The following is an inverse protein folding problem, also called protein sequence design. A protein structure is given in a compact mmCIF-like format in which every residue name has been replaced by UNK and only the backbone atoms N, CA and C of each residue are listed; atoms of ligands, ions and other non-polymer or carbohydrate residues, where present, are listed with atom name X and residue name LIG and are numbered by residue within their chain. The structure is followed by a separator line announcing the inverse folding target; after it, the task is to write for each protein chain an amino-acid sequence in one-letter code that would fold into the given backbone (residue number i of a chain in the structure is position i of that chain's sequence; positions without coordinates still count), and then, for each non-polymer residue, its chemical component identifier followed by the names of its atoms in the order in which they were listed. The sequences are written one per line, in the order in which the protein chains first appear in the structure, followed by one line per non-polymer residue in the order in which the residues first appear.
data_IF_276681932294
#
_entry.id   IF_276681932294
#
_cell.length_a   1.000
_cell.length_b   1.000
_cell.length_c   1.000
_cell.angle_alpha   90.00
_cell.angle_beta   90.00
_cell.angle_gamma   90.00
#
_symmetry.space_group_name_H-M   'P 1'
#
loop_
_entity.id
_entity.type
_entity.pdbx_description
1 polymer ?
#
# COMPACT_ATOMS: atom_id res chain seq x y z
N UNK A 1 -38.65 41.45 0.54
CA UNK A 1 -37.89 40.72 -0.89
C UNK A 1 -37.45 39.11 -0.96
N UNK A 2 -38.14 38.02 -0.77
CA UNK A 2 -37.62 37.12 -2.05
C UNK A 2 -36.63 36.97 -3.13
N UNK A 3 -36.00 35.72 -2.76
CA UNK A 3 -35.56 34.72 -3.53
C UNK A 3 -34.07 34.78 -4.57
N UNK A 4 -32.99 34.04 -4.37
CA UNK A 4 -33.29 32.73 -4.79
C UNK A 4 -32.35 31.96 -4.73
N UNK A 5 -33.22 30.49 -4.51
CA UNK A 5 -32.06 29.47 -4.87
C UNK A 5 -31.35 29.09 -6.07
N UNK A 6 -29.91 29.53 -6.15
CA UNK A 6 -29.61 28.72 -7.30
C UNK A 6 -28.59 27.49 -8.03
N UNK A 7 -29.46 26.34 -8.23
CA UNK A 7 -29.00 24.51 -8.18
C UNK A 7 -28.30 24.74 -9.46
N UNK A 8 -26.96 24.27 -9.36
CA UNK A 8 -26.52 23.80 -10.67
C UNK A 8 -26.59 22.55 -10.52
N UNK A 9 -27.04 21.52 -11.47
CA UNK A 9 -26.60 20.16 -12.28
C UNK A 9 -26.53 20.69 -13.34
N UNK A 10 -25.41 19.78 -13.90
CA UNK A 10 -24.67 19.81 -14.92
C UNK A 10 -24.07 18.38 -15.15
N UNK A 11 -24.75 17.53 -15.28
CA UNK A 11 -24.02 16.75 -16.13
C UNK A 11 -24.39 17.12 -17.41
N UNK A 12 -23.32 17.04 -18.31
CA UNK A 12 -23.64 16.31 -20.04
C UNK A 12 -22.37 16.38 -20.78
N UNK A 13 -22.41 14.85 -20.89
CA UNK A 13 -21.65 14.88 -21.85
C UNK A 13 -21.90 14.68 -23.62
N UNK A 14 -21.46 15.71 -24.14
CA UNK A 14 -21.19 15.26 -25.32
C UNK A 14 -20.83 16.35 -26.42
N UNK A 15 -19.95 16.12 -27.29
CA UNK A 15 -19.50 17.26 -28.72
C UNK A 15 -18.60 18.26 -28.27
N UNK A 16 -17.14 17.94 -27.59
CA UNK A 16 -16.00 18.40 -28.85
C UNK A 16 -14.97 17.62 -29.13
N UNK A 17 -15.88 17.01 -30.39
CA UNK A 17 -14.49 17.05 -31.42
C UNK A 17 -13.93 18.01 -32.41
N UNK A 18 -12.79 17.86 -32.29
CA UNK A 18 -11.90 18.88 -32.47
C UNK A 18 -10.87 18.86 -31.55
N UNK A 19 -9.82 19.11 -31.21
CA UNK A 19 -8.48 19.85 -30.83
C UNK A 19 -8.43 18.63 -29.55
N UNK A 20 -7.99 17.28 -29.54
CA UNK A 20 -6.78 16.61 -29.00
C UNK A 20 -6.65 15.25 -29.81
N UNK A 21 -6.11 15.50 -30.77
CA UNK A 21 -5.35 14.49 -31.69
C UNK A 21 -3.95 14.10 -31.09
N UNK A 22 -3.76 13.01 -30.35
CA UNK A 22 -2.44 12.60 -29.49
C UNK A 22 -2.54 13.05 -28.27
N UNK A 23 -3.50 13.06 -26.89
CA UNK A 23 -2.94 12.50 -25.95
C UNK A 23 -2.65 10.77 -26.89
N UNK A 24 -1.68 10.89 -26.53
CA UNK A 24 -0.88 9.51 -26.96
C UNK A 24 -1.69 8.56 -25.14
N UNK A 25 -2.95 7.97 -25.59
CA UNK A 25 -3.97 7.19 -24.44
C UNK A 25 -2.51 6.58 -23.32
N UNK A 26 -2.00 6.83 -22.50
CA UNK A 26 -1.24 6.26 -21.67
C UNK A 26 -1.73 5.02 -21.60
N UNK A 27 -1.00 3.66 -21.27
CA UNK A 27 -1.45 2.60 -21.38
C UNK A 27 -2.27 2.57 -20.12
N UNK A 28 -3.12 1.64 -20.34
CA UNK A 28 -4.31 1.82 -19.52
C UNK A 28 -3.47 1.00 -17.76
N UNK A 29 -3.56 1.06 -16.59
CA UNK A 29 -2.52 0.38 -15.67
C UNK A 29 -3.64 -1.14 -15.66
N UNK A 30 -2.35 -1.83 -15.52
CA UNK A 30 -2.73 -3.31 -16.01
C UNK A 30 -3.89 -3.57 -14.94
N UNK A 31 -3.51 -2.98 -13.59
CA UNK A 31 -4.24 -3.25 -12.23
C UNK A 31 -4.50 -2.30 -11.76
N UNK A 32 -5.66 -1.54 -11.36
CA UNK A 32 -5.85 -1.12 -10.39
C UNK A 32 -6.99 -1.81 -9.08
N UNK A 33 -6.47 -1.08 -8.02
CA UNK A 33 -7.00 -1.82 -6.36
C UNK A 33 -7.50 -0.61 -5.88
N UNK A 34 -8.40 -0.53 -4.99
CA UNK A 34 -8.64 -0.10 -3.79
C UNK A 34 -8.83 -0.15 -2.28
N UNK A 35 -8.61 0.59 -2.05
CA UNK A 35 -9.08 1.00 -0.22
C UNK A 35 -10.23 1.40 -0.14
N UNK A 36 -11.12 0.60 0.18
CA UNK A 36 -12.54 1.57 0.55
C UNK A 36 -13.27 1.04 2.41
N UNK A 37 -12.95 1.91 2.95
CA UNK A 37 -13.56 1.41 4.26
C UNK A 37 -14.56 0.73 4.95
N UNK A 38 -14.51 0.06 5.13
CA UNK A 38 -15.41 -1.01 6.34
C UNK A 38 -15.55 -2.08 4.66
N UNK A 39 -14.99 -1.99 3.45
CA UNK A 39 -15.54 -2.93 2.42
C UNK A 39 -15.12 -4.52 2.61
N UNK A 40 -14.32 -4.66 4.14
CA UNK A 40 -13.91 -6.20 3.95
C UNK A 40 -15.17 -6.71 4.81
N UNK A 41 -15.70 -6.15 5.18
CA UNK A 41 -16.72 -6.42 6.14
C UNK A 41 -18.69 -6.43 5.14
N UNK A 42 -18.28 -5.36 4.06
CA UNK A 42 -19.47 -5.24 3.07
C UNK A 42 -19.23 -4.79 1.81
N UNK A 43 -19.09 -5.87 1.48
CA UNK A 43 -18.41 -5.80 -0.60
C UNK A 43 -19.04 -4.64 -1.43
N UNK A 44 -20.52 -4.41 -0.80
CA UNK A 44 -21.62 -3.83 -1.30
C UNK A 44 -20.73 -2.56 -1.74
N UNK A 45 -20.52 -1.99 -0.91
CA UNK A 45 -19.57 -0.31 -1.21
C UNK A 45 -18.26 -0.54 -2.24
N UNK A 46 -18.03 -1.72 -2.30
CA UNK A 46 -16.61 -1.63 -3.60
C UNK A 46 -17.96 -1.67 -4.81
N UNK A 47 -18.87 -2.47 -4.91
CA UNK A 47 -19.78 -2.94 -5.66
C UNK A 47 -20.52 -1.48 -6.28
N UNK A 48 -21.07 -0.63 -5.03
CA UNK A 48 -21.72 0.42 -5.73
C UNK A 48 -20.78 1.62 -6.29
N UNK A 49 -19.60 1.83 -5.69
CA UNK A 49 -18.34 2.82 -6.19
C UNK A 49 -17.82 2.56 -7.38
N UNK A 50 -17.95 0.88 -7.45
CA UNK A 50 -17.44 0.42 -9.21
C UNK A 50 -18.47 1.18 -10.13
N UNK A 51 -19.94 0.13 -9.54
CA UNK A 51 -20.66 1.04 -10.48
C UNK A 51 -21.60 2.26 -11.20
N UNK A 52 -21.14 3.51 -9.90
CA UNK A 52 -21.05 4.57 -9.96
C UNK A 52 -19.86 5.46 -11.00
N UNK A 53 -18.28 4.44 -10.48
CA UNK A 53 -17.49 5.15 -11.48
C UNK A 53 -17.36 4.20 -13.02
N UNK A 54 -18.03 3.28 -12.84
CA UNK A 54 -18.21 2.61 -14.29
C UNK A 54 -16.73 1.81 -14.76
N UNK A 55 -16.20 1.43 -13.40
CA UNK A 55 -14.33 0.50 -13.11
C UNK A 55 -14.76 -0.71 -12.61
N UNK A 56 -13.59 -1.57 -12.66
CA UNK A 56 -13.42 -2.59 -12.21
C UNK A 56 -12.62 -2.81 -11.22
N UNK A 57 -12.14 -2.96 -10.08
CA UNK A 57 -11.11 -2.91 -9.24
C UNK A 57 -10.94 -4.65 -9.32
N UNK A 58 -9.39 -4.64 -9.33
CA UNK A 58 -8.69 -5.94 -9.56
C UNK A 58 -8.54 -6.60 -7.89
N UNK A 59 -8.14 -5.54 -7.32
CA UNK A 59 -7.79 -5.85 -5.41
C UNK A 59 -8.41 -5.11 -4.69
N UNK A 60 -8.54 -5.14 -3.17
CA UNK A 60 -9.12 -4.40 -2.18
C UNK A 60 -7.84 -4.83 -1.19
N UNK A 61 -7.51 -3.51 -0.48
CA UNK A 61 -6.57 -3.09 0.74
C UNK A 61 -7.29 -3.46 2.06
N UNK A 62 -6.96 -3.77 2.89
CA UNK A 62 -7.55 -3.22 4.26
C UNK A 62 -6.24 -3.32 5.02
N UNK A 63 -6.08 -2.92 6.69
CA UNK A 63 -5.64 -2.32 7.51
C UNK A 63 -5.58 -3.33 8.67
N UNK A 64 -4.17 -4.22 8.67
CA UNK A 64 -4.23 -4.45 10.00
C UNK A 64 -2.98 -4.20 11.40
N UNK A 65 -3.07 -4.13 12.79
CA UNK A 65 -1.65 -3.96 13.08
C UNK A 65 -1.29 -5.08 14.10
N UNK A 66 -0.60 -5.36 14.91
CA UNK A 66 0.13 -6.32 15.37
C UNK A 66 -1.36 -6.64 16.48
N UNK A 67 -1.77 -6.25 17.10
CA UNK A 67 -2.72 -6.26 18.41
C UNK A 67 -3.91 -7.08 17.59
N UNK A 68 -4.10 -7.62 16.60
CA UNK A 68 -4.99 -8.22 15.53
C UNK A 68 -4.81 -9.68 15.18
N UNK A 69 -4.94 -10.83 15.07
CA UNK A 69 -4.58 -11.78 14.32
C UNK A 69 -5.14 -11.32 13.22
N UNK A 70 -4.79 -12.53 12.05
CA UNK A 70 -5.13 -12.54 10.57
C UNK A 70 -6.61 -12.72 10.76
N UNK A 71 -7.43 -11.49 10.11
CA UNK A 71 -9.03 -11.69 9.62
C UNK A 71 -8.88 -12.38 8.19
N UNK A 72 -9.64 -13.50 8.83
CA UNK A 72 -9.69 -14.85 7.58
C UNK A 72 -11.01 -14.33 7.09
N UNK A 73 -12.39 -13.79 7.32
CA UNK A 73 -13.34 -13.38 6.90
C UNK A 73 -12.73 -12.27 5.99
N UNK A 74 -12.80 -11.13 6.47
CA UNK A 74 -11.99 -10.36 5.41
C UNK A 74 -11.39 -10.61 4.19
N UNK A 75 -10.14 -11.75 4.23
CA UNK A 75 -9.73 -12.07 3.09
C UNK A 75 -10.50 -12.96 2.05
N UNK A 76 -11.15 -13.54 2.80
CA UNK A 76 -12.45 -14.43 2.24
C UNK A 76 -13.41 -13.67 1.32
N UNK A 77 -14.04 -12.93 2.05
CA UNK A 77 -14.84 -11.77 1.40
C UNK A 77 -14.24 -10.99 -0.11
N UNK A 78 -12.94 -10.57 0.18
CA UNK A 78 -12.44 -9.75 -1.03
C UNK A 78 -12.16 -11.19 -2.16
N UNK A 79 -11.79 -12.21 -1.71
CA UNK A 79 -11.68 -13.25 -2.49
C UNK A 79 -12.28 -13.91 -3.38
N UNK A 80 -13.40 -14.19 -2.70
CA UNK A 80 -14.73 -14.96 -2.93
C UNK A 80 -15.57 -13.89 -4.02
N UNK A 81 -15.40 -12.49 -3.63
CA UNK A 81 -15.52 -11.56 -4.68
C UNK A 81 -15.15 -11.54 -6.02
N UNK A 82 -14.10 -11.64 -5.98
CA UNK A 82 -12.98 -11.94 -7.42
C UNK A 82 -12.38 -10.58 -7.55
N UNK A 83 -11.80 -10.38 -6.02
CA UNK A 83 -10.67 -9.23 -5.49
C UNK A 83 -9.42 -9.70 -4.71
N UNK A 84 -8.49 -9.69 -5.55
CA UNK A 84 -7.04 -9.94 -4.96
C UNK A 84 -6.86 -9.16 -3.56
N UNK A 85 -7.03 -10.15 -2.53
CA UNK A 85 -6.76 -9.19 -1.02
C UNK A 85 -5.65 -8.91 -1.08
N UNK A 86 -5.46 -7.53 -0.64
CA UNK A 86 -4.05 -6.88 -0.45
C UNK A 86 -3.92 -6.66 1.41
N UNK A 87 -3.17 -6.77 2.21
CA UNK A 87 -3.17 -6.35 3.62
C UNK A 87 -2.11 -5.69 3.93
N UNK A 88 -2.00 -4.03 4.62
CA UNK A 88 -1.58 -3.41 5.31
C UNK A 88 -1.09 -3.88 6.38
N UNK A 89 0.51 -4.20 7.10
CA UNK A 89 0.62 -5.07 7.70
C UNK A 89 1.01 -4.04 8.80
N UNK A 90 0.68 -3.71 9.43
CA UNK A 90 1.40 -2.56 10.01
C UNK A 90 1.90 -2.68 11.89
N UNK A 91 3.31 -3.24 12.22
CA UNK A 91 3.98 -3.41 13.16
C UNK A 91 3.74 -2.53 14.07
N UNK A 92 3.01 -2.35 14.55
CA UNK A 92 2.46 -1.41 15.72
C UNK A 92 1.64 -2.32 17.26
N UNK A 93 1.58 -1.88 18.15
CA UNK A 93 1.32 -2.06 19.55
C UNK A 93 0.81 -0.93 20.37
N UNK A 94 -0.30 -1.19 21.02
CA UNK A 94 -0.81 0.01 21.71
C UNK A 94 0.10 1.45 20.83
N UNK A 95 -0.38 1.82 20.07
CA UNK A 95 0.09 2.87 19.17
C UNK A 95 1.52 2.88 18.97
N UNK A 96 2.33 1.98 19.43
CA UNK A 96 3.57 1.95 19.12
C UNK A 96 4.66 1.37 18.44
N UNK A 97 5.42 1.17 17.60
CA UNK A 97 5.97 0.78 16.64
C UNK A 97 7.36 -0.13 17.30
N UNK A 98 6.58 -1.48 16.84
CA UNK A 98 7.77 -2.36 17.43
C UNK A 98 9.36 -2.30 17.37
N UNK A 99 10.24 -2.60 17.85
CA UNK A 99 11.93 -2.43 17.73
C UNK A 99 11.98 -3.48 16.61
N UNK A 100 12.72 -3.53 15.72
CA UNK A 100 12.90 -4.58 15.05
C UNK A 100 13.79 -5.65 15.58
N UNK A 101 14.79 -5.30 16.74
CA UNK A 101 15.36 -6.14 17.26
C UNK A 101 14.99 -7.14 17.79
N UNK A 102 13.88 -6.70 18.89
CA UNK A 102 12.60 -7.32 19.45
C UNK A 102 12.12 -8.81 18.77
N UNK A 103 11.55 -8.26 17.08
CA UNK A 103 10.92 -9.33 16.18
C UNK A 103 12.04 -9.94 16.20
N UNK A 104 13.71 -9.90 15.69
CA UNK A 104 14.45 -10.59 15.34
C UNK A 104 15.16 -11.29 16.66
N UNK A 105 14.63 -11.01 17.66
CA UNK A 105 15.44 -12.05 18.94
C UNK A 105 14.11 -12.99 19.57
N UNK A 106 12.78 -12.71 18.46
CA UNK A 106 11.88 -13.69 18.73
C UNK A 106 10.69 -13.46 19.80
N UNK A 107 10.48 -11.73 20.28
CA UNK A 107 9.67 -11.45 21.28
C UNK A 107 8.51 -11.78 20.61
N UNK A 108 7.82 -11.61 19.41
CA UNK A 108 6.92 -11.83 18.64
C UNK A 108 6.29 -13.26 17.93
N UNK A 109 7.25 -13.88 18.41
CA UNK A 109 7.34 -15.37 17.34
C UNK A 109 5.75 -15.48 17.58
N UNK A 110 5.29 -15.87 18.57
CA UNK A 110 4.37 -17.05 18.80
C UNK A 110 2.84 -16.44 18.22
N UNK A 111 2.84 -14.46 17.97
CA UNK A 111 2.18 -13.74 17.22
C UNK A 111 2.54 -13.90 15.52
N UNK A 112 3.65 -14.20 15.43
CA UNK A 112 4.02 -14.31 13.74
C UNK A 112 3.64 -15.34 13.55
N UNK A 113 4.19 -16.71 14.55
CA UNK A 113 4.05 -17.82 14.02
C UNK A 113 1.93 -18.22 13.64
N UNK A 114 1.65 -18.11 14.25
CA UNK A 114 0.01 -17.79 14.24
C UNK A 114 -0.42 -17.25 13.23
N UNK A 115 0.37 -16.00 12.72
CA UNK A 115 -0.54 -15.03 11.72
C UNK A 115 0.09 -16.04 10.38
N UNK A 116 1.10 -16.23 10.08
CA UNK A 116 1.76 -16.90 9.45
C UNK A 116 1.22 -18.33 8.66
N UNK A 117 0.37 -19.08 10.16
CA UNK A 117 -0.92 -20.48 9.77
C UNK A 117 -2.00 -19.91 9.25
N UNK A 118 -2.62 -18.64 9.59
CA UNK A 118 -3.80 -18.26 9.40
C UNK A 118 -3.62 -17.89 7.78
N UNK A 119 -2.48 -17.43 7.28
CA UNK A 119 -2.07 -17.19 6.07
C UNK A 119 -2.27 -18.16 5.16
N UNK A 120 -1.35 -19.47 5.95
CA UNK A 120 -1.23 -20.69 5.09
C UNK A 120 -3.19 -21.16 5.12
N UNK A 121 -3.53 -21.16 6.14
CA UNK A 121 -5.13 -21.91 5.82
C UNK A 121 -5.64 -21.46 5.30
N UNK A 122 -5.76 -19.92 4.71
CA UNK A 122 -6.37 -19.25 3.90
C UNK A 122 -6.49 -19.47 2.49
N UNK A 123 -4.98 -20.02 2.45
CA UNK A 123 -4.93 -21.08 0.92
C UNK A 123 -4.99 -20.29 -0.69
N UNK A 124 -5.66 -18.80 -0.80
CA UNK A 124 -5.23 -18.54 -2.06
C UNK A 124 -4.58 -17.25 -1.74
N UNK A 125 -4.16 -16.45 -2.77
CA UNK A 125 -3.21 -15.55 -3.31
C UNK A 125 -3.41 -14.44 -2.13
N UNK A 126 -2.83 -13.59 -1.55
CA UNK A 126 -2.52 -12.89 -0.86
C UNK A 126 -1.42 -11.31 -1.09
N UNK A 127 -1.64 -10.18 -1.32
CA UNK A 127 -0.43 -9.61 -0.64
C UNK A 127 -0.43 -9.17 0.32
N UNK A 128 1.08 -8.83 1.07
CA UNK A 128 1.19 -8.19 1.92
C UNK A 128 2.21 -7.16 2.08
N UNK A 129 1.87 -6.05 2.78
CA UNK A 129 2.32 -4.52 2.45
C UNK A 129 3.15 -4.44 4.21
N UNK A 130 4.02 -5.14 4.18
CA UNK A 130 4.71 -4.85 5.44
C UNK A 130 5.34 -3.79 5.72
N UNK A 131 4.82 -3.40 6.77
CA UNK A 131 5.70 -2.26 7.61
C UNK A 131 6.20 -0.96 6.50
N UNK A 132 4.58 -0.44 5.97
CA UNK A 132 4.96 0.46 4.87
C UNK A 132 5.62 1.84 5.22
N UNK A 133 5.68 2.70 4.44
CA UNK A 133 6.89 3.96 4.87
C UNK A 133 7.69 3.96 5.96
N UNK A 134 8.50 2.79 5.59
CA UNK A 134 9.13 2.13 6.61
C UNK A 134 10.74 3.25 6.98
N UNK A 135 10.98 4.34 5.95
CA UNK A 135 11.81 4.40 5.32
C UNK A 135 11.15 6.64 5.82
N UNK A 136 10.54 6.26 6.81
CA UNK A 136 10.18 8.05 7.40
C UNK A 136 10.09 7.74 8.95
N UNK A 137 9.91 9.18 9.35
CA UNK A 137 9.90 9.54 10.61
C UNK A 137 8.28 10.43 11.35
N UNK A 138 7.34 9.19 10.15
CA UNK A 138 5.94 10.23 11.25
C UNK A 138 5.03 8.46 11.34
N UNK A 139 5.62 7.26 10.52
CA UNK A 139 5.05 6.18 10.92
C UNK A 139 5.42 5.41 12.17
N UNK A 140 5.11 4.92 13.43
CA UNK A 140 5.61 4.36 14.83
C UNK A 140 6.71 3.53 14.57
N UNK A 141 7.20 2.08 13.43
CA UNK A 141 7.61 1.68 13.03
C UNK A 141 9.31 1.97 12.01
N UNK A 142 9.03 3.52 11.82
CA UNK A 142 9.78 3.68 10.82
C UNK A 142 11.09 4.45 11.13
N UNK A 143 11.94 4.80 10.45
CA UNK A 143 13.41 4.81 10.22
C UNK A 143 13.75 6.08 11.52
N UNK A 144 15.11 5.33 12.63
CA UNK A 144 15.48 6.07 13.26
C UNK A 144 14.49 6.30 14.56
N UNK A 145 12.95 5.80 14.48
CA UNK A 145 11.95 5.40 15.46
C UNK A 145 12.19 4.01 16.54
N UNK A 146 12.29 4.02 17.42
CA UNK A 146 12.53 2.76 18.25
C UNK A 146 13.87 2.06 18.40
N UNK A 147 14.66 3.03 17.84
CA UNK A 147 16.05 2.25 17.27
C UNK A 147 16.33 1.72 16.15
N UNK A 148 14.72 1.56 15.85
CA UNK A 148 15.14 1.24 13.22
C UNK A 148 15.91 1.69 13.21
N UNK A 149 16.94 1.07 12.20
CA UNK A 149 17.64 1.27 11.27
C UNK A 149 17.58 0.76 9.76
N UNK A 150 18.49 0.83 8.74
CA UNK A 150 18.08 0.35 7.46
C UNK A 150 18.81 -1.22 7.47
N UNK A 151 19.99 -1.44 8.62
CA UNK A 151 20.22 -2.62 8.99
C UNK A 151 19.10 -3.84 9.70
N UNK A 152 18.60 -2.61 10.56
CA UNK A 152 17.83 -3.81 11.61
C UNK A 152 16.36 -3.89 10.80
N UNK A 153 15.80 -2.69 9.83
CA UNK A 153 14.70 -3.57 9.08
C UNK A 153 14.78 -4.16 7.51
N UNK A 154 16.31 -4.67 7.44
CA UNK A 154 16.39 -5.74 6.34
C UNK A 154 16.25 -6.97 7.42
N UNK A 155 17.05 -6.95 8.88
CA UNK A 155 16.89 -8.14 9.63
C UNK A 155 15.51 -8.81 9.32
N UNK A 156 14.84 -7.69 9.81
CA UNK A 156 13.31 -7.59 10.07
C UNK A 156 12.42 -8.34 9.24
N UNK A 157 12.62 -7.86 8.10
CA UNK A 157 12.27 -7.85 6.79
C UNK A 157 12.52 -9.93 6.56
N UNK A 158 13.90 -9.95 6.98
CA UNK A 158 13.93 -11.54 6.23
C UNK A 158 13.59 -12.37 7.24
N UNK A 159 13.11 -11.86 8.66
CA UNK A 159 12.82 -12.83 9.85
C UNK A 159 11.69 -13.24 9.54
N UNK A 160 10.55 -12.08 9.12
CA UNK A 160 9.42 -12.41 9.13
C UNK A 160 9.31 -13.33 7.62
N UNK A 161 9.57 -12.67 6.78
CA UNK A 161 9.22 -13.65 5.46
C UNK A 161 10.08 -15.31 5.14
N UNK A 162 11.18 -15.38 6.04
CA UNK A 162 11.73 -16.92 6.60
C UNK A 162 10.61 -17.28 7.17
N UNK A 163 9.77 -16.77 8.45
CA UNK A 163 8.97 -17.28 9.63
C UNK A 163 7.91 -18.12 8.71
N UNK A 164 7.04 -16.94 7.78
CA UNK A 164 6.25 -18.07 6.68
C UNK A 164 6.62 -18.78 6.08
N UNK A 165 7.77 -18.23 5.34
CA UNK A 165 8.15 -19.45 4.43
C UNK A 165 8.55 -20.51 5.15
N UNK A 166 8.63 -21.17 6.49
CA UNK A 166 9.07 -22.21 7.24
C UNK A 166 7.70 -22.77 7.57
N UNK A 167 6.55 -21.89 8.26
CA UNK A 167 5.15 -22.56 8.50
C UNK A 167 4.31 -22.56 6.70
N UNK A 168 4.85 -22.91 5.76
CA UNK A 168 4.70 -23.54 4.45
C UNK A 168 3.70 -22.10 4.14
N UNK A 169 3.17 -20.62 4.32
CA UNK A 169 2.72 -19.98 3.83
C UNK A 169 3.09 -19.11 2.86
N UNK A 170 3.32 -20.31 1.32
CA UNK A 170 3.71 -19.52 0.11
C UNK A 170 2.91 -18.93 -0.59
N UNK A 171 1.33 -18.82 -0.43
CA UNK A 171 0.64 -17.80 -0.96
C UNK A 171 0.25 -16.37 -0.16
N UNK A 172 1.17 -16.23 0.70
CA UNK A 172 1.73 -14.90 1.00
C UNK A 172 3.27 -13.75 0.20
N UNK A 173 2.25 -12.89 -0.89
CA UNK A 173 3.17 -12.03 -1.40
C UNK A 173 3.36 -11.00 -0.88
N UNK A 174 4.85 -10.60 -1.17
CA UNK A 174 5.39 -9.29 0.08
C UNK A 174 5.76 -8.49 -0.98
N UNK A 175 5.37 -7.40 -0.43
CA UNK A 175 4.83 -6.21 -0.95
C UNK A 175 5.91 -4.84 0.14
N UNK A 176 7.13 -4.79 -0.56
CA UNK A 176 8.08 -3.49 -0.31
C UNK A 176 8.18 -2.11 -0.45
N UNK A 177 7.12 -1.55 0.16
CA UNK A 177 6.17 -0.49 -0.14
C UNK A 177 7.13 0.87 0.87
N UNK A 178 7.84 1.81 0.19
CA UNK A 178 8.19 3.09 1.16
C UNK A 178 7.70 3.74 0.37
N UNK A 179 7.65 5.04 1.05
CA UNK A 179 7.42 6.45 1.02
C UNK A 179 8.24 6.94 -0.37
N UNK A 180 7.67 7.86 -1.29
CA UNK A 180 8.24 8.54 -2.20
C UNK A 180 9.40 9.63 -1.22
N UNK A 181 10.22 9.51 -1.98
CA UNK A 181 11.47 10.31 -1.01
C UNK A 181 11.78 11.53 -1.94
N UNK A 182 11.98 13.00 -1.25
CA UNK A 182 12.13 14.31 -2.01
C UNK A 182 13.16 14.31 -2.63
N UNK A 183 13.77 14.43 -4.04
CA UNK A 183 14.87 14.66 -4.47
C UNK A 183 16.11 14.89 -3.97
N UNK A 184 16.95 14.26 -3.45
CA UNK A 184 18.06 14.82 -2.45
C UNK A 184 18.23 14.43 -0.91
N UNK A 185 17.10 13.52 -0.54
CA UNK A 185 16.77 12.81 0.87
C UNK A 185 18.20 12.28 1.25
N UNK A 186 18.49 12.35 2.70
CA UNK A 186 19.76 11.12 3.53
C UNK A 186 19.83 9.80 2.98
N UNK A 187 18.36 9.09 2.96
CA UNK A 187 18.40 7.37 2.66
C UNK A 187 18.18 6.96 1.31
N UNK A 188 18.51 5.91 0.87
CA UNK A 188 18.58 5.70 -0.15
C UNK A 188 17.57 4.32 0.26
N UNK A 189 17.08 4.18 -1.00
CA UNK A 189 16.09 2.75 -1.65
C UNK A 189 17.28 1.58 -0.92
N UNK A 190 18.53 1.60 -1.85
CA UNK A 190 19.46 0.42 -1.90
C UNK A 190 20.23 0.30 -0.33
N UNK A 191 19.78 1.05 0.73
CA UNK A 191 20.53 1.00 2.07
C UNK A 191 18.84 -0.12 2.87
N UNK A 192 18.03 0.28 2.32
CA UNK A 192 16.79 -0.63 3.53
C UNK A 192 16.17 -1.47 2.62
N UNK A 193 16.61 -1.78 1.38
CA UNK A 193 15.92 -2.69 0.47
C UNK A 193 16.67 -4.55 0.89
N UNK A 194 15.69 -5.45 0.88
CA UNK A 194 16.19 -6.52 2.01
C UNK A 194 16.59 -7.80 0.70
N UNK A 195 16.38 -7.17 -0.66
CA UNK A 195 16.76 -7.93 -1.75
C UNK A 195 15.69 -8.92 -2.75
N UNK A 196 15.90 -9.42 -3.64
CA UNK A 196 14.99 -9.62 -4.71
C UNK A 196 14.06 -11.11 -4.32
N UNK A 197 15.26 -11.88 -2.94
CA UNK A 197 14.88 -13.44 -2.78
C UNK A 197 13.45 -12.95 -1.46
N UNK A 198 13.35 -11.95 -1.26
CA UNK A 198 12.72 -11.40 -0.12
C UNK A 198 11.25 -10.64 -0.19
N UNK A 199 10.90 -10.62 -1.45
CA UNK A 199 10.58 -9.70 -2.19
C UNK A 199 9.53 -9.72 -3.51
N UNK A 200 8.36 -10.21 -3.41
CA UNK A 200 7.45 -10.03 -4.80
C UNK A 200 7.41 -9.25 -5.55
N UNK A 201 6.98 -7.95 -4.73
CA UNK A 201 6.43 -6.84 -5.48
C UNK A 201 7.34 -5.49 -4.74
N UNK A 202 7.75 -4.85 -5.32
CA UNK A 202 7.94 -3.41 -4.91
C UNK A 202 6.80 -2.39 -4.87
N UNK A 203 6.64 -1.50 -4.01
CA UNK A 203 5.86 -0.19 -3.53
C UNK A 203 6.08 0.99 -4.04
N UNK A 204 5.46 2.23 -3.94
CA UNK A 204 5.67 3.57 -3.70
C UNK A 204 4.44 4.14 -2.95
N UNK A 205 4.64 5.22 -1.76
CA UNK A 205 3.47 5.74 -1.60
C UNK A 205 3.47 7.08 -1.55
N UNK A 206 2.67 7.66 -2.18
CA UNK A 206 2.83 9.52 -2.59
C UNK A 206 1.72 9.99 -2.81
N UNK A 207 1.58 11.15 -2.62
CA UNK A 207 0.34 12.03 -2.45
C UNK A 207 0.75 13.31 -3.14
N UNK A 208 -0.54 13.68 -3.49
CA UNK A 208 -0.63 15.27 -3.82
C UNK A 208 -1.57 15.87 -2.98
N UNK A 209 -0.93 16.92 -2.23
CA UNK A 209 -1.82 17.29 -1.10
C UNK A 209 -2.23 18.51 -1.56
N UNK A 210 -2.15 18.94 -2.42
CA UNK A 210 -2.44 20.08 -3.22
C UNK A 210 -2.24 21.24 -2.24
N UNK A 211 -2.69 22.85 -2.06
CA UNK A 211 -2.94 23.73 -0.90
C UNK A 211 -3.93 23.14 0.70
N UNK A 212 -3.60 21.97 0.54
CA UNK A 212 -4.27 21.89 1.64
C UNK A 212 -4.02 21.72 3.16
N UNK A 213 -2.21 21.80 3.22
CA UNK A 213 -1.48 21.80 4.39
C UNK A 213 -0.55 23.71 3.95
N UNK A 214 -0.13 23.53 5.11
CA UNK A 214 0.44 25.03 5.19
C UNK A 214 1.68 24.83 4.48
N UNK A 215 2.26 23.32 4.28
CA UNK A 215 3.37 23.09 4.00
C UNK A 215 4.08 22.11 2.21
N UNK A 216 2.09 22.10 1.99
CA UNK A 216 2.10 21.48 0.75
C UNK A 216 1.77 22.69 -0.75
N UNK A 217 2.05 21.91 -1.52
CA UNK A 217 1.41 22.83 -2.95
C UNK A 217 1.21 21.37 -3.89
N UNK A 218 0.45 21.98 -4.93
CA UNK A 218 0.01 21.42 -5.79
C UNK A 218 1.05 20.24 -6.84
N UNK A 219 0.93 19.16 -6.77
CA UNK A 219 1.69 18.37 -7.46
C UNK A 219 1.37 17.37 -8.54
N UNK A 220 1.69 17.70 -9.98
CA UNK A 220 1.35 16.00 -10.49
C UNK A 220 1.61 14.89 -10.47
N UNK A 221 1.07 13.50 -10.71
CA UNK A 221 1.67 12.62 -10.63
C UNK A 221 3.10 12.27 -10.80
N UNK A 222 3.95 12.55 -12.07
CA UNK A 222 5.37 12.76 -12.39
C UNK A 222 6.16 13.49 -10.99
N UNK A 223 5.93 14.54 -10.77
CA UNK A 223 6.09 15.26 -9.44
C UNK A 223 6.10 14.18 -7.96
N UNK A 224 4.92 13.55 -7.91
CA UNK A 224 5.47 12.92 -7.08
C UNK A 224 5.97 11.58 -6.68
N UNK A 225 6.74 10.84 -7.86
CA UNK A 225 6.44 9.66 -8.15
C UNK A 225 8.17 9.89 -8.91
N UNK A 226 8.64 10.25 -9.88
CA UNK A 226 9.28 10.03 -10.67
C UNK A 226 10.54 9.46 -10.26
N UNK A 227 11.26 10.79 -9.40
CA UNK A 227 12.38 10.89 -8.60
C UNK A 227 12.88 9.29 -7.93
N UNK A 228 11.77 9.12 -7.51
CA UNK A 228 11.43 8.09 -6.36
C UNK A 228 11.60 6.75 -7.60
N UNK A 229 10.66 6.67 -8.46
CA UNK A 229 10.58 5.11 -9.76
C UNK A 229 11.59 4.77 -10.42
N UNK A 230 12.39 6.30 -10.67
CA UNK A 230 13.81 5.94 -10.94
C UNK A 230 15.14 5.54 -9.92
N UNK A 231 15.35 5.66 -8.46
CA UNK A 231 16.06 5.76 -7.50
C UNK A 231 15.56 3.74 -7.26
N UNK A 232 13.80 3.53 -7.43
CA UNK A 232 13.77 2.28 -7.35
C UNK A 232 14.30 1.33 -8.37
N UNK A 233 13.37 1.72 -9.47
CA UNK A 233 14.37 1.24 -10.43
C UNK A 233 15.68 0.43 -10.71
N UNK A 234 16.70 1.33 -9.96
CA UNK A 234 17.67 1.41 -10.07
C UNK A 234 18.68 0.18 -9.39
N UNK A 235 17.67 0.03 -7.87
CA UNK A 235 17.29 -1.14 -7.04
C UNK A 235 17.10 -2.80 -7.22
N UNK A 236 16.54 -2.59 -8.21
CA UNK A 236 15.85 -3.73 -8.23
C UNK A 236 14.82 -4.07 -9.65
N UNK A 237 14.43 -4.78 -10.38
CA UNK A 237 13.79 -5.62 -11.58
C UNK A 237 12.86 -5.89 -11.34
N UNK A 238 11.94 -5.79 -9.80
CA UNK A 238 10.61 -6.19 -9.61
C UNK A 238 9.96 -4.95 -9.64
N UNK A 239 8.53 -5.78 -9.68
CA UNK A 239 7.36 -4.90 -10.14
C UNK A 239 7.30 -3.95 -9.58
N UNK A 240 7.13 -3.31 -9.95
CA UNK A 240 6.08 -1.93 -8.62
C UNK A 240 4.91 -1.60 -8.90
N UNK A 241 4.25 -1.21 -7.65
CA UNK A 241 3.07 -0.68 -7.29
C UNK A 241 2.96 0.44 -7.08
N UNK A 242 1.56 1.10 -7.18
CA UNK A 242 1.54 2.50 -6.59
C UNK A 242 0.93 1.76 -5.15
N UNK A 243 1.04 1.71 -4.49
CA UNK A 243 0.41 1.10 -3.20
C UNK A 243 0.05 1.76 -2.51
N UNK A 244 -0.38 3.21 -2.32
CA UNK A 244 -1.11 4.50 -1.90
C UNK A 244 -0.97 5.47 -2.72
N UNK A 245 -2.03 6.15 -2.58
CA UNK A 245 -1.80 7.71 -4.20
C UNK A 245 -3.49 8.50 -3.84
N UNK A 246 -3.27 9.37 -3.57
CA UNK A 246 -4.83 10.92 -3.54
C UNK A 246 -4.13 11.65 -4.14
N UNK A 247 -5.20 12.50 -4.13
CA UNK A 247 -5.41 14.29 -4.60
C UNK A 247 -6.07 14.63 -3.81
N UNK A 248 -5.57 15.93 -3.21
CA UNK A 248 -7.16 16.80 -3.11
C UNK A 248 -7.37 17.68 -4.26
#
# INVERSE_FOLDING_TARGET
MRGAKLLIIAVLLTFLFGFFSKLIAAPLPKEVNIFYPHAGYDIALIKNFESDLGVKFNGAKWYLNWETDFTQDVAKNFSSSGYLPELTWEPMIGGKGVKYTDVTSGVYDSYLENFALDVKAFGKPIRIVLAPEMNTDWTPWGYQLAGNTDITHKAFWKYIVNKFRSAGATNAKWVWAPNVIPYGAKYSYAQMYPGDSYVDFTGLEGYNWGTSRSWSVWQSFDEVFYSSYKSLTAVTSKKILITEIGST
#
